data_IF_507316726515
#
_entry.id   IF_507316726515
#
_cell.length_a   1.000
_cell.length_b   1.000
_cell.length_c   1.000
_cell.angle_alpha   90.00
_cell.angle_beta   90.00
_cell.angle_gamma   90.00
#
_symmetry.space_group_name_H-M   'P 1'
#
loop_
_entity.id
_entity.type
_entity.pdbx_description
1 polymer ?
#
# COMPACT_ATOMS: atom_id res chain seq x y z
N UNK A 1 27.19 -15.48 2.13
CA UNK A 1 26.54 -14.01 1.89
C UNK A 1 27.70 -12.81 1.55
N UNK A 2 27.14 -12.35 0.47
CA UNK A 2 28.09 -10.57 0.20
C UNK A 2 26.98 -9.93 0.73
N UNK A 3 28.05 -9.16 1.76
CA UNK A 3 27.67 -7.85 2.67
C UNK A 3 28.41 -6.71 1.37
N UNK A 4 26.95 -5.97 0.96
CA UNK A 4 27.60 -4.47 0.43
C UNK A 4 28.27 -3.43 1.24
N UNK A 5 29.55 -3.42 0.97
CA UNK A 5 30.53 -2.67 1.27
C UNK A 5 30.12 -1.12 1.44
N UNK A 6 30.31 -0.19 2.57
CA UNK A 6 29.83 0.72 3.03
C UNK A 6 31.26 1.82 2.12
N UNK A 7 30.62 2.41 1.02
CA UNK A 7 31.72 3.15 0.35
C UNK A 7 31.48 4.26 0.98
N UNK A 8 32.76 5.27 0.62
CA UNK A 8 32.72 6.99 0.79
C UNK A 8 31.20 7.14 0.16
N UNK A 9 31.07 7.13 -0.95
CA UNK A 9 29.70 7.49 -1.30
C UNK A 9 27.92 7.33 -1.22
N UNK A 10 28.21 5.62 -0.37
CA UNK A 10 27.05 5.28 0.49
C UNK A 10 27.08 6.27 1.38
N UNK A 11 28.23 6.21 2.42
CA UNK A 11 27.71 7.42 3.48
C UNK A 11 27.56 8.63 3.08
N UNK A 12 28.00 9.23 2.07
CA UNK A 12 27.61 11.08 1.67
C UNK A 12 26.28 10.68 1.40
N UNK A 13 25.86 9.44 0.83
CA UNK A 13 24.23 9.49 0.07
C UNK A 13 23.33 9.18 1.49
N UNK A 14 23.94 8.54 2.47
CA UNK A 14 22.81 8.30 3.27
C UNK A 14 23.11 9.51 4.89
N UNK A 15 24.07 10.11 4.81
CA UNK A 15 24.09 11.57 5.57
C UNK A 15 23.36 12.59 4.60
N UNK A 16 23.40 12.87 3.30
CA UNK A 16 22.21 13.66 2.68
C UNK A 16 21.05 12.97 2.74
N UNK A 17 20.45 11.95 2.27
CA UNK A 17 19.16 11.56 3.01
C UNK A 17 18.72 11.56 4.26
N UNK A 18 19.21 11.45 5.46
CA UNK A 18 19.38 12.23 6.41
C UNK A 18 18.76 13.56 7.01
N UNK A 19 19.95 14.34 6.18
CA UNK A 19 19.09 15.64 6.50
C UNK A 19 18.24 16.39 5.37
N UNK A 20 18.07 15.31 4.13
CA UNK A 20 16.97 15.88 3.71
C UNK A 20 15.64 15.22 4.45
N UNK A 21 15.95 14.60 5.03
CA UNK A 21 14.32 13.68 6.04
C UNK A 21 13.97 15.12 7.25
N UNK A 22 15.31 15.17 7.67
CA UNK A 22 15.19 16.39 8.61
C UNK A 22 14.11 17.92 7.94
N UNK A 23 14.98 18.00 7.03
CA UNK A 23 14.53 19.08 6.16
C UNK A 23 13.13 19.21 5.52
N UNK A 24 12.35 18.30 4.92
CA UNK A 24 11.40 18.15 4.71
C UNK A 24 10.49 17.47 5.57
N UNK A 25 11.02 17.54 6.80
CA UNK A 25 9.57 16.84 8.07
C UNK A 25 8.87 15.38 7.18
N UNK A 26 10.24 14.62 7.34
CA UNK A 26 9.68 13.52 6.60
C UNK A 26 9.35 12.34 7.76
N UNK A 27 8.09 11.29 7.96
CA UNK A 27 8.15 10.70 8.88
C UNK A 27 8.63 9.37 8.71
N UNK A 28 9.71 8.81 7.38
CA UNK A 28 10.68 7.84 7.62
C UNK A 28 11.55 8.12 6.58
N UNK A 29 12.87 7.39 6.45
CA UNK A 29 13.99 6.77 5.67
C UNK A 29 13.05 5.50 5.24
N UNK A 30 13.52 4.92 3.59
CA UNK A 30 13.19 3.62 3.57
C UNK A 30 14.46 3.34 2.82
N UNK A 31 14.99 2.78 3.13
CA UNK A 31 16.53 2.12 2.20
C UNK A 31 15.99 0.76 1.25
N UNK A 32 15.60 0.88 -0.23
CA UNK A 32 15.17 -0.49 -0.68
C UNK A 32 17.08 -0.85 -1.26
N UNK A 33 17.45 -2.50 -0.43
CA UNK A 33 18.64 -2.73 -0.75
C UNK A 33 18.64 -4.30 -1.82
N UNK A 34 20.16 -4.23 -2.44
CA UNK A 34 20.22 -5.54 -3.14
C UNK A 34 20.87 -6.72 -2.48
N UNK A 35 21.19 -6.82 -1.33
CA UNK A 35 21.73 -7.48 -0.02
C UNK A 35 21.90 -6.51 1.07
N UNK A 36 22.13 -7.96 1.98
CA UNK A 36 22.73 -7.01 3.57
C UNK A 36 23.70 -6.02 3.74
N UNK A 37 23.27 -5.45 4.43
CA UNK A 37 24.59 -4.33 4.33
C UNK A 37 25.34 -4.45 6.45
N UNK A 38 26.47 -3.97 6.17
CA UNK A 38 26.77 -3.44 7.87
C UNK A 38 25.91 -2.49 8.42
N UNK A 39 24.42 -2.82 9.18
CA UNK A 39 23.30 -2.05 9.74
C UNK A 39 23.61 -1.68 10.91
N UNK A 40 25.00 -2.18 11.75
CA UNK A 40 25.57 -0.66 13.26
C UNK A 40 25.86 0.23 12.22
N UNK A 41 26.46 0.17 11.26
CA UNK A 41 27.24 1.31 10.34
C UNK A 41 26.13 2.31 9.34
N UNK A 42 24.77 1.80 9.18
CA UNK A 42 24.07 2.26 8.87
C UNK A 42 23.31 3.20 9.28
N UNK A 43 22.83 2.76 10.52
CA UNK A 43 22.14 3.60 12.04
C UNK A 43 22.79 4.39 12.28
N UNK A 44 24.13 4.34 12.70
CA UNK A 44 25.34 5.29 12.86
C UNK A 44 24.86 6.79 12.07
N UNK A 45 24.68 6.36 10.52
CA UNK A 45 25.08 7.56 9.35
C UNK A 45 24.26 8.52 9.31
N UNK A 46 22.06 7.30 9.96
CA UNK A 46 21.23 8.27 9.93
C UNK A 46 20.94 9.07 10.89
N UNK A 47 20.66 10.39 11.18
CA UNK A 47 20.50 11.10 12.06
C UNK A 47 19.19 10.19 13.42
N UNK A 48 19.51 11.01 14.49
CA UNK A 48 18.69 10.07 15.75
C UNK A 48 17.58 10.43 15.78
N UNK A 49 17.31 11.82 15.25
CA UNK A 49 15.98 11.93 14.99
C UNK A 49 14.85 11.67 14.06
N UNK A 50 15.79 11.36 13.48
CA UNK A 50 14.80 10.15 12.13
C UNK A 50 14.41 9.06 13.24
N UNK A 51 13.05 8.88 13.17
CA UNK A 51 12.49 7.72 14.36
C UNK A 51 12.03 6.71 13.68
N UNK A 52 11.89 6.56 12.39
CA UNK A 52 11.41 5.48 11.70
C UNK A 52 12.89 5.23 10.31
N UNK A 53 13.22 4.50 10.42
CA UNK A 53 14.14 3.67 9.63
C UNK A 53 13.68 2.33 8.79
N UNK A 54 13.21 2.16 7.84
CA UNK A 54 12.52 1.28 7.31
C UNK A 54 13.94 0.47 6.00
N UNK A 55 13.85 -0.51 5.86
CA UNK A 55 14.50 -1.34 5.47
C UNK A 55 14.35 -2.52 4.33
N UNK A 56 14.26 -2.28 3.41
CA UNK A 56 13.32 -3.59 2.20
C UNK A 56 14.74 -4.35 1.76
N UNK A 57 14.52 -5.52 1.36
CA UNK A 57 15.05 -6.43 0.60
C UNK A 57 14.50 -7.52 -0.38
N UNK A 58 14.66 -8.29 -0.99
CA UNK A 58 13.81 -9.09 -1.74
C UNK A 58 13.80 -10.48 -0.63
N UNK A 59 14.84 -11.23 -0.19
CA UNK A 59 15.21 -11.62 0.78
C UNK A 59 15.19 -11.61 2.13
N UNK A 60 14.61 -12.54 3.13
CA UNK A 60 14.63 -12.39 4.46
C UNK A 60 15.57 -12.52 5.10
N UNK A 61 16.85 -13.23 4.60
CA UNK A 61 18.04 -13.30 5.10
C UNK A 61 19.03 -12.80 5.20
N UNK A 62 18.54 -11.43 4.03
CA UNK A 62 19.36 -9.99 3.89
C UNK A 62 18.91 -9.17 5.05
N UNK A 63 18.16 -9.33 5.93
CA UNK A 63 17.22 -8.27 6.65
C UNK A 63 17.35 -8.66 8.08
N UNK A 64 17.67 -10.21 8.64
CA UNK A 64 17.33 -10.99 9.72
C UNK A 64 17.98 -10.13 10.75
N UNK A 65 19.04 -9.21 10.70
CA UNK A 65 20.17 -9.03 11.16
C UNK A 65 19.81 -7.57 11.96
N UNK A 66 18.56 -6.90 11.11
CA UNK A 66 18.61 -5.48 11.23
C UNK A 66 17.66 -5.17 12.11
N UNK A 67 16.62 -5.06 12.68
CA UNK A 67 15.62 -5.45 13.91
C UNK A 67 16.72 -5.00 15.15
N UNK A 68 17.40 -6.03 14.94
CA UNK A 68 19.06 -5.58 16.51
C UNK A 68 19.50 -4.38 16.69
N UNK A 69 19.14 -3.24 15.50
CA UNK A 69 19.93 -2.09 15.36
C UNK A 69 18.55 -1.04 15.13
N UNK A 70 17.51 -1.76 15.40
CA UNK A 70 16.32 -0.54 15.46
C UNK A 70 15.91 -0.47 13.95
N UNK A 71 16.31 -0.89 13.20
CA UNK A 71 15.59 -0.67 11.56
C UNK A 71 14.50 -1.98 11.70
N UNK A 72 13.43 -1.19 10.91
CA UNK A 72 12.63 -2.32 10.30
C UNK A 72 12.42 -2.69 8.96
N UNK A 73 12.18 -3.99 8.74
CA UNK A 73 12.68 -5.07 8.07
C UNK A 73 11.26 -5.23 7.14
N UNK A 74 11.35 -4.92 5.85
CA UNK A 74 10.11 -5.41 4.89
C UNK A 74 11.04 -6.40 3.77
N UNK A 75 10.09 -7.65 3.43
CA UNK A 75 10.85 -8.07 2.62
C UNK A 75 9.35 -8.16 1.67
N UNK A 76 10.51 -8.71 0.15
CA UNK A 76 9.33 -8.22 -0.74
C UNK A 76 9.47 -9.21 -1.43
N UNK A 77 10.36 -10.34 -1.41
CA UNK A 77 9.94 -11.68 -2.60
C UNK A 77 9.83 -11.37 -4.04
N UNK A 78 10.67 -10.36 -4.48
CA UNK A 78 10.49 -9.53 -5.85
C UNK A 78 11.97 -9.23 -6.68
N UNK A 79 12.50 -10.68 -6.59
CA UNK A 79 13.65 -10.49 -6.92
C UNK A 79 14.47 -9.88 -8.64
N UNK A 80 13.26 -10.06 -9.82
CA UNK A 80 13.12 -9.83 -10.96
C UNK A 80 12.26 -8.65 -11.01
N UNK A 81 11.58 -7.56 -10.18
CA UNK A 81 10.99 -6.73 -10.47
C UNK A 81 11.48 -5.87 -10.89
N UNK A 82 10.91 -4.53 -11.66
CA UNK A 82 11.50 -3.45 -12.06
C UNK A 82 11.88 -2.85 -10.68
N UNK A 83 12.60 -1.91 -10.31
CA UNK A 83 13.29 -1.23 -9.36
C UNK A 83 12.05 -0.14 -8.81
N UNK A 84 11.13 0.13 -9.78
CA UNK A 84 9.82 1.28 -9.42
C UNK A 84 8.91 0.04 -8.65
N UNK A 85 8.68 -0.90 -9.19
CA UNK A 85 7.57 -1.79 -8.69
C UNK A 85 8.19 -2.55 -7.31
N UNK A 86 9.26 -2.93 -6.88
CA UNK A 86 9.95 -3.39 -5.79
C UNK A 86 9.56 -2.19 -4.98
N UNK A 87 9.87 -0.35 -5.21
CA UNK A 87 9.97 0.60 -4.29
C UNK A 87 7.95 0.82 -3.95
N UNK A 88 7.00 0.64 -5.05
CA UNK A 88 6.18 0.87 -4.67
C UNK A 88 5.51 -0.64 -3.91
N UNK A 89 5.90 -1.54 -3.49
CA UNK A 89 5.82 -2.52 -2.96
C UNK A 89 6.46 -2.71 -1.71
N UNK A 90 7.14 -2.36 -1.19
CA UNK A 90 7.78 -1.64 -0.06
C UNK A 90 7.16 -0.86 0.41
N UNK A 91 6.20 0.30 -0.02
CA UNK A 91 5.50 1.52 0.60
C UNK A 91 4.12 0.70 1.20
N UNK A 92 3.76 -0.13 -0.17
CA UNK A 92 2.42 -0.95 0.40
C UNK A 92 2.63 -1.16 1.33
N UNK A 93 3.64 -2.21 1.42
CA UNK A 93 3.82 -3.72 3.01
C UNK A 93 3.92 -2.65 4.09
N UNK A 94 4.62 -1.55 3.86
CA UNK A 94 5.20 -1.04 4.88
C UNK A 94 3.51 -0.42 5.66
N UNK A 95 2.62 0.25 4.33
CA UNK A 95 1.16 0.65 5.23
C UNK A 95 0.12 -0.48 5.66
N UNK A 96 0.28 -1.73 4.74
CA UNK A 96 -0.22 -2.78 5.52
C UNK A 96 -0.13 -3.33 6.60
N UNK A 97 1.45 -3.39 6.68
CA UNK A 97 1.67 -3.78 8.09
C UNK A 97 1.86 -2.59 9.53
N UNK A 98 0.81 -1.46 9.37
CA UNK A 98 0.80 -0.11 9.62
C UNK A 98 1.87 0.66 10.45
N UNK A 99 3.25 0.39 9.76
CA UNK A 99 4.46 1.00 9.71
C UNK A 99 4.67 2.38 9.35
N UNK A 100 3.16 2.37 8.27
CA UNK A 100 3.43 3.86 8.22
C UNK A 100 2.07 4.31 7.89
N UNK A 101 1.63 5.62 7.71
CA UNK A 101 0.09 6.06 7.21
C UNK A 101 0.24 6.22 6.15
N UNK A 102 -0.96 6.07 5.44
CA UNK A 102 -0.83 6.54 3.82
C UNK A 102 -0.85 8.22 3.65
N UNK A 103 -0.76 8.61 4.76
CA UNK A 103 -0.55 10.30 4.49
C UNK A 103 0.98 10.38 4.70
N UNK A 104 1.49 9.52 4.95
CA UNK A 104 3.30 10.14 5.73
C UNK A 104 3.89 10.44 4.20
N UNK A 105 4.97 11.29 4.58
CA UNK A 105 6.14 11.70 3.88
C UNK A 105 7.44 10.65 4.00
N UNK A 106 8.26 10.23 2.92
CA UNK A 106 9.18 8.93 2.95
C UNK A 106 10.09 9.66 1.80
N UNK A 107 11.86 9.80 2.47
CA UNK A 107 12.43 9.57 1.97
C UNK A 107 13.25 8.43 1.59
N UNK A 108 12.87 7.94 0.03
CA UNK A 108 13.52 6.90 -0.27
C UNK A 108 15.24 6.58 -0.55
N UNK A 109 15.57 5.67 -0.23
CA UNK A 109 16.95 5.38 -0.89
C UNK A 109 16.96 4.16 -1.42
N UNK A 110 17.94 4.15 -2.71
CA UNK A 110 17.92 3.20 -3.38
C UNK A 110 18.89 3.13 -4.22
N UNK A 111 19.06 1.54 -5.07
CA UNK A 111 20.09 1.91 -6.01
C UNK A 111 19.17 2.21 -7.70
N UNK A 112 19.67 3.08 -8.08
CA UNK A 112 18.98 4.43 -9.08
C UNK A 112 19.57 3.43 -10.59
N UNK A 113 20.83 3.69 -10.63
CA UNK A 113 21.15 3.04 -11.77
C UNK A 113 22.58 2.22 -12.15
N UNK A 114 22.76 1.56 -10.92
CA UNK A 114 23.94 0.91 -10.56
C UNK A 114 23.69 -0.14 -9.76
N UNK A 115 23.32 -1.40 -10.00
CA UNK A 115 22.82 -2.74 -8.78
C UNK A 115 23.63 -2.56 -7.98
N UNK A 116 23.39 -2.70 -6.64
CA UNK A 116 24.84 -2.79 -5.57
C UNK A 116 25.20 -1.58 -5.10
N UNK A 117 24.51 -0.78 -5.96
CA UNK A 117 25.49 0.83 -5.42
C UNK A 117 24.11 2.01 -5.26
N UNK A 118 23.56 2.19 -4.10
CA UNK A 118 23.30 3.20 -3.23
C UNK A 118 23.58 4.25 -4.33
N UNK A 119 22.66 4.88 -4.82
CA UNK A 119 22.87 6.69 -5.26
C UNK A 119 21.68 7.22 -5.94
N UNK A 120 20.76 7.29 -5.22
CA UNK A 120 19.45 7.82 -5.99
C UNK A 120 18.58 7.83 -4.10
N UNK A 121 18.20 9.53 -4.24
CA UNK A 121 17.22 9.64 -3.13
C UNK A 121 16.09 10.35 -3.92
N UNK A 122 14.99 9.89 -3.32
CA UNK A 122 13.30 10.55 -3.83
C UNK A 122 12.59 10.90 -2.50
N UNK A 123 11.78 12.10 -2.73
CA UNK A 123 10.80 11.99 -1.78
C UNK A 123 9.78 11.79 -1.99
N UNK A 124 8.67 10.86 -0.91
CA UNK A 124 7.30 10.28 -1.68
C UNK A 124 6.21 10.24 -0.68
N UNK A 125 5.64 11.31 -1.60
CA UNK A 125 4.64 11.95 -0.27
C UNK A 125 3.39 10.31 -0.74
N UNK A 126 3.00 9.65 0.04
CA UNK A 126 2.18 8.54 0.06
C UNK A 126 0.58 8.94 -0.13
N UNK A 127 -0.15 9.99 -0.01
CA UNK A 127 -0.98 10.43 -0.28
C UNK A 127 -1.22 10.72 -1.63
N UNK A 128 -0.60 11.31 -2.62
CA UNK A 128 -0.56 11.41 -4.04
C UNK A 128 -0.15 10.53 -4.89
N UNK A 129 1.00 9.20 -3.62
CA UNK A 129 0.94 8.17 -4.82
C UNK A 129 -0.40 6.83 -4.45
N UNK A 130 -0.64 7.03 -3.25
CA UNK A 130 -2.01 6.25 -3.34
C UNK A 130 -2.83 6.81 -3.98
N UNK A 131 -3.02 7.67 -3.98
CA UNK A 131 -4.53 8.52 -4.80
C UNK A 131 -3.98 7.91 -6.37
N UNK A 132 -2.77 7.59 -6.96
CA UNK A 132 -2.27 7.33 -8.24
C UNK A 132 -2.13 5.94 -8.44
N UNK A 133 -3.41 4.96 -8.17
CA UNK A 133 -3.69 4.02 -8.38
C UNK A 133 -3.57 4.04 -10.21
N UNK A 134 -2.72 3.89 -11.12
CA UNK A 134 -2.91 4.03 -11.97
C UNK A 134 -3.96 3.07 -13.06
N UNK A 135 -4.51 3.01 -14.53
CA UNK A 135 -5.10 2.35 -14.90
C UNK A 135 -3.72 0.67 -15.47
N UNK A 136 -3.06 1.20 -15.38
CA UNK A 136 -1.19 0.43 -15.30
C UNK A 136 -1.59 -0.70 -13.96
N UNK A 137 -1.32 0.02 -13.31
CA UNK A 137 -1.41 -0.96 -11.89
C UNK A 137 -2.85 -2.24 -11.93
N UNK A 138 -3.78 -1.13 -12.02
CA UNK A 138 -5.15 -2.29 -12.00
C UNK A 138 -5.13 -3.54 -12.79
N UNK A 139 -4.30 -2.79 -14.38
CA UNK A 139 -3.86 -3.88 -15.50
C UNK A 139 -2.95 -5.01 -14.70
N UNK A 140 -2.03 -5.08 -14.15
CA UNK A 140 -1.60 -6.02 -13.11
C UNK A 140 -2.08 -6.91 -12.56
N UNK A 141 -3.48 -6.67 -11.52
CA UNK A 141 -4.02 -7.58 -11.37
C UNK A 141 -4.59 -8.43 -12.34
N UNK A 142 -3.80 -9.82 -12.03
CA UNK A 142 -4.85 -10.82 -12.87
C UNK A 142 -6.07 -11.05 -11.92
N UNK A 143 -7.21 -10.08 -12.17
CA UNK A 143 -8.65 -10.61 -12.11
C UNK A 143 -9.30 -10.65 -13.60
N UNK A 144 -10.36 -11.43 -13.77
CA UNK A 144 -11.29 -11.99 -14.48
C UNK A 144 -12.50 -10.44 -14.36
N UNK A 145 -12.17 -9.07 -13.20
CA UNK A 145 -12.89 -8.19 -13.17
C UNK A 145 -12.76 -7.74 -14.40
N UNK A 146 -13.42 -6.56 -15.10
CA UNK A 146 -12.97 -6.04 -16.30
C UNK A 146 -12.47 -4.58 -15.92
N UNK A 147 -11.87 -4.03 -16.22
CA UNK A 147 -10.74 -2.98 -15.65
C UNK A 147 -11.93 -1.69 -15.41
N UNK A 148 -12.80 -1.14 -15.65
CA UNK A 148 -13.71 0.06 -15.71
C UNK A 148 -14.69 -0.34 -14.14
N UNK A 149 -14.59 -1.96 -14.43
CA UNK A 149 -15.65 -2.32 -12.57
C UNK A 149 -14.79 -1.65 -11.57
N UNK A 150 -13.68 -2.42 -11.54
CA UNK A 150 -12.67 -2.59 -10.62
C UNK A 150 -12.14 -1.02 -10.73
N UNK A 151 -12.03 -0.30 -11.11
CA UNK A 151 -11.64 1.28 -10.87
C UNK A 151 -13.20 1.90 -10.63
N UNK A 152 -14.15 1.73 -10.69
CA UNK A 152 -15.12 2.09 -10.34
C UNK A 152 -15.11 1.77 -9.06
N UNK A 153 -15.05 0.65 -8.31
CA UNK A 153 -14.99 0.10 -6.91
C UNK A 153 -14.01 1.17 -6.34
N UNK A 154 -12.87 1.12 -6.85
CA UNK A 154 -11.62 1.57 -6.03
C UNK A 154 -12.20 2.74 -5.52
N UNK A 155 -12.67 3.93 -6.79
CA UNK A 155 -12.83 5.10 -6.89
C UNK A 155 -13.57 5.48 -5.50
N UNK A 156 -14.94 4.31 -5.35
CA UNK A 156 -15.66 4.55 -4.05
C UNK A 156 -15.27 4.46 -2.72
N UNK A 157 -14.49 3.38 -2.89
CA UNK A 157 -13.90 3.53 -1.41
C UNK A 157 -13.13 3.97 -1.44
N UNK A 158 -12.41 4.89 -2.35
CA UNK A 158 -11.67 6.24 -2.01
C UNK A 158 -12.54 7.35 -1.42
N UNK A 159 -13.50 7.43 -2.21
CA UNK A 159 -14.77 8.41 -1.71
C UNK A 159 -14.88 8.20 -0.44
N UNK A 160 -15.34 7.12 0.01
CA UNK A 160 -16.20 6.75 0.98
C UNK A 160 -15.33 7.29 2.08
N UNK A 161 -13.96 6.51 2.12
CA UNK A 161 -12.86 6.82 3.24
C UNK A 161 -12.42 8.73 3.25
N UNK A 162 -12.72 9.48 2.39
CA UNK A 162 -12.87 10.66 1.97
C UNK A 162 -13.39 11.64 2.61
N UNK A 163 -14.69 11.06 2.39
CA UNK A 163 -15.77 11.78 2.84
C UNK A 163 -16.25 11.40 4.16
N UNK A 164 -16.05 10.08 4.72
CA UNK A 164 -16.24 9.58 6.19
C UNK A 164 -17.82 10.14 6.85
N UNK A 165 -17.88 10.05 7.99
CA UNK A 165 -18.99 9.92 8.49
C UNK A 165 -18.92 11.10 9.40
N UNK A 166 -19.67 11.87 9.73
CA UNK A 166 -19.98 12.78 10.93
C UNK A 166 -18.43 13.61 11.18
N UNK A 167 -17.61 13.81 10.50
CA UNK A 167 -16.22 14.41 10.43
C UNK A 167 -15.15 13.18 10.88
N UNK A 168 -16.06 11.81 11.03
CA UNK A 168 -14.72 10.81 11.58
C UNK A 168 -14.34 9.75 10.19
N UNK A 169 -13.65 9.72 10.13
CA UNK A 169 -13.25 8.43 8.31
C UNK A 169 -13.65 7.71 8.94
N UNK A 170 -14.14 7.06 7.63
CA UNK A 170 -14.95 5.29 7.82
C UNK A 170 -14.37 4.84 6.65
N UNK A 171 -14.10 3.57 6.87
CA UNK A 171 -13.71 2.57 6.16
C UNK A 171 -14.46 1.80 5.83
N UNK A 172 -14.81 0.85 4.63
CA UNK A 172 -15.32 -0.39 4.09
C UNK A 172 -14.69 -0.92 3.16
N UNK A 173 -15.32 -2.69 2.98
CA UNK A 173 -14.86 -3.37 2.49
C UNK A 173 -15.01 -3.46 1.26
N UNK A 174 -14.77 -3.99 -0.07
CA UNK A 174 -14.96 -3.96 -0.89
C UNK A 174 -14.55 -5.78 -1.55
N UNK A 175 -15.37 -6.94 -2.04
CA UNK A 175 -14.48 -8.06 -2.56
C UNK A 175 -15.37 -8.09 -3.90
N UNK A 176 -14.38 -8.38 -4.84
CA UNK A 176 -14.38 -8.09 -6.05
C UNK A 176 -14.30 -9.46 -7.29
N UNK A 177 -15.53 -10.10 -7.48
CA UNK A 177 -14.79 -11.17 -8.21
C UNK A 177 -15.84 -12.41 -8.54
N UNK A 178 -15.07 -13.40 -7.53
CA UNK A 178 -16.02 -14.71 -7.73
C UNK A 178 -16.95 -14.75 -6.19
N UNK A 179 -17.85 -14.42 -6.29
CA UNK A 179 -18.77 -14.02 -5.50
C UNK A 179 -19.17 -15.07 -5.22
N UNK A 180 -19.25 -16.14 -5.68
CA UNK A 180 -20.15 -17.45 -5.89
C UNK A 180 -18.85 -18.85 -4.43
N UNK A 181 -17.58 -17.99 -4.85
CA UNK A 181 -16.86 -19.18 -3.95
C UNK A 181 -16.65 -18.14 -2.33
N UNK A 182 -16.76 -16.76 -2.38
CA UNK A 182 -16.79 -15.71 -1.46
C UNK A 182 -18.01 -15.86 -0.34
N UNK A 183 -19.34 -15.97 -0.85
CA UNK A 183 -20.27 -16.01 -0.35
C UNK A 183 -20.26 -17.54 0.56
N UNK A 184 -19.52 -18.54 0.23
CA UNK A 184 -19.54 -20.13 1.15
C UNK A 184 -18.17 -19.64 2.21
N UNK A 185 -17.89 -18.92 2.39
CA UNK A 185 -17.21 -17.70 3.75
C UNK A 185 -17.72 -16.73 4.40
N UNK A 186 -18.64 -16.24 3.79
CA UNK A 186 -19.27 -15.19 4.55
C UNK A 186 -20.68 -15.76 5.01
N UNK A 187 -21.08 -14.97 6.24
CA UNK A 187 -21.80 -15.01 7.19
C UNK A 187 -23.23 -13.83 6.73
N UNK A 188 -24.14 -13.71 6.53
CA UNK A 188 -25.25 -12.80 6.58
C UNK A 188 -25.38 -11.80 7.93
N UNK A 189 -24.94 -10.81 7.54
CA UNK A 189 -25.34 -9.41 9.06
C UNK A 189 -26.57 -9.68 9.40
N UNK A 190 -27.55 -10.10 9.12
CA UNK A 190 -29.01 -9.98 9.05
C UNK A 190 -29.40 -9.15 8.31
N UNK A 191 -29.00 -8.34 8.39
CA UNK A 191 -29.90 -6.80 7.12
C UNK A 191 -28.67 -6.62 6.31
N UNK A 192 -29.31 -6.30 5.31
CA UNK A 192 -28.80 -6.48 3.87
C UNK A 192 -29.97 -5.71 3.39
N UNK A 193 -29.65 -3.77 2.74
CA UNK A 193 -30.61 -2.89 2.37
C UNK A 193 -31.03 -2.94 1.08
N UNK A 194 -30.09 -3.77 -0.01
CA UNK A 194 -30.38 -4.07 -0.82
C UNK A 194 -31.21 -5.56 -2.06
N UNK A 195 -31.20 -6.24 -0.72
CA UNK A 195 -31.96 -7.02 -1.10
C UNK A 195 -33.66 -6.89 -1.16
N UNK A 196 -33.26 -7.57 -2.51
CA UNK A 196 -35.29 -7.53 -3.05
C UNK A 196 -35.05 -6.61 -4.57
N UNK A 197 -33.50 -5.48 -4.78
CA UNK A 197 -33.52 -4.49 -5.51
C UNK A 197 -33.41 -6.02 -7.13
N UNK A 198 -33.90 -4.87 -7.84
CA UNK A 198 -33.17 -5.83 -9.16
C UNK A 198 -31.46 -5.44 -9.39
N UNK A 199 -30.86 -6.52 -10.58
CA UNK A 199 -29.60 -6.29 -10.21
C UNK A 199 -29.62 -4.59 -11.20
N UNK A 200 -30.39 -4.01 -12.09
CA UNK A 200 -29.73 -2.10 -12.49
C UNK A 200 -29.99 -1.32 -10.79
N UNK A 201 -30.28 -1.60 -9.93
CA UNK A 201 -30.39 -1.15 -8.89
C UNK A 201 -29.66 -0.88 -8.13
N UNK A 202 -28.38 -2.41 -8.82
CA UNK A 202 -27.25 -2.37 -7.91
C UNK A 202 -26.00 -1.84 -8.65
N UNK A 203 -26.22 -1.64 -9.43
CA UNK A 203 -25.34 -1.72 -10.63
C UNK A 203 -24.03 -0.60 -10.43
N UNK A 204 -23.04 -0.53 -9.87
CA UNK A 204 -21.82 0.43 -9.25
C UNK A 204 -21.80 1.49 -10.90
N UNK A 205 -21.67 1.43 -11.76
CA UNK A 205 -22.03 1.71 -13.21
C UNK A 205 -23.07 2.80 -12.88
N UNK A 206 -23.87 3.10 -12.73
CA UNK A 206 -24.87 3.64 -11.93
C UNK A 206 -24.71 4.60 -11.04
N UNK A 207 -24.54 6.31 -11.17
CA UNK A 207 -23.99 7.11 -10.27
C UNK A 207 -25.24 7.23 -8.59
N UNK A 208 -25.88 7.19 -9.01
CA UNK A 208 -27.44 7.18 -8.31
C UNK A 208 -27.01 5.91 -7.14
N UNK A 209 -26.80 4.47 -7.87
CA UNK A 209 -26.36 3.51 -6.94
C UNK A 209 -25.12 3.71 -6.14
N UNK A 210 -24.22 4.11 -6.35
CA UNK A 210 -22.94 4.64 -5.88
C UNK A 210 -23.18 5.96 -4.98
N UNK A 211 -23.71 6.41 -4.48
CA UNK A 211 -24.23 7.38 -4.00
C UNK A 211 -25.45 6.57 -2.55
N UNK A 212 -25.74 5.98 -3.01
CA UNK A 212 -26.86 5.09 -2.31
C UNK A 212 -26.03 3.70 -1.24
N UNK A 213 -24.88 3.50 -2.27
CA UNK A 213 -23.65 2.96 -1.04
C UNK A 213 -22.74 3.22 -0.13
N UNK A 214 -22.77 4.65 -1.11
CA UNK A 214 -21.91 5.49 0.42
C UNK A 214 -22.57 5.63 2.08
N UNK A 215 -23.38 5.60 1.96
CA UNK A 215 -25.07 5.95 2.84
C UNK A 215 -24.48 4.35 3.65
N UNK A 216 -24.71 3.25 3.01
CA UNK A 216 -25.07 2.08 3.67
C UNK A 216 -23.55 1.82 4.01
N UNK A 217 -22.38 2.14 3.25
CA UNK A 217 -21.19 1.62 3.94
C UNK A 217 -20.62 2.49 5.06
N UNK A 218 -21.64 3.48 5.91
CA UNK A 218 -21.69 3.83 7.14
C UNK A 218 -21.57 2.66 8.04
N UNK A 219 -22.15 1.93 7.75
CA UNK A 219 -22.58 0.36 8.64
C UNK A 219 -21.56 -0.78 8.39
N UNK A 220 -21.56 -0.90 9.50
CA UNK A 220 -20.29 -2.57 9.60
C UNK A 220 -20.81 -3.54 8.90
N UNK A 221 -19.53 -4.33 7.96
CA UNK A 221 -19.91 -5.02 7.09
C UNK A 221 -18.75 -4.88 5.81
N UNK A 222 -18.82 -5.97 4.60
CA UNK A 222 -18.90 -5.76 3.58
C UNK A 222 -19.44 -6.07 2.59
N UNK A 223 -19.31 -5.87 1.12
CA UNK A 223 -20.04 -5.55 -0.49
C UNK A 223 -19.46 -6.82 -0.87
N UNK A 224 -20.26 -7.51 -1.29
CA UNK A 224 -19.82 -8.17 -2.44
C UNK A 224 -19.97 -7.88 -4.05
N UNK A 225 -18.85 -7.88 -4.48
CA UNK A 225 -19.57 -7.60 -6.18
C UNK A 225 -18.94 -8.53 -7.02
N UNK A 226 -19.51 -8.59 -8.29
CA UNK A 226 -19.60 -9.37 -8.59
C UNK A 226 -18.84 -8.69 -10.31
N UNK A 227 -18.08 -9.48 -11.06
CA UNK A 227 -16.83 -8.94 -12.18
C UNK A 227 -18.01 -7.95 -12.90
N UNK A 228 -19.23 -7.89 -13.06
CA UNK A 228 -20.18 -6.73 -14.07
C UNK A 228 -20.46 -5.77 -13.22
N UNK A 229 -19.60 -5.46 -11.82
CA UNK A 229 -19.80 -4.53 -10.86
C UNK A 229 -21.62 -4.41 -10.50
N UNK A 230 -22.57 -6.04 -10.14
CA UNK A 230 -23.59 -5.68 -9.37
C UNK A 230 -23.10 -6.02 -8.33
N UNK A 231 -23.51 -4.78 -6.92
CA UNK A 231 -23.61 -5.28 -5.32
C UNK A 231 -24.82 -6.57 -5.25
N UNK A 232 -23.69 -7.99 -5.36
CA UNK A 232 -24.48 -9.49 -4.72
C UNK A 232 -25.42 -8.92 -3.58
N UNK A 233 -24.47 -8.57 -2.63
CA UNK A 233 -24.73 -8.82 -0.91
C UNK A 233 -24.18 -7.16 -0.28
N UNK A 234 -24.98 -7.12 0.32
CA UNK A 234 -24.30 -5.85 1.41
C UNK A 234 -24.19 -6.31 2.74
N UNK A 235 -23.17 -5.53 3.46
CA UNK A 235 -22.93 -6.03 5.11
C UNK A 235 -22.53 -7.41 4.97
N UNK A 236 -21.87 -8.05 4.45
CA UNK A 236 -21.79 -9.71 4.96
C UNK A 236 -20.68 -9.63 5.77
N UNK A 237 -20.13 -10.25 6.44
CA UNK A 237 -19.70 -10.86 7.76
C UNK A 237 -18.50 -11.68 7.02
N UNK A 238 -17.41 -11.22 6.67
CA UNK A 238 -16.23 -12.47 5.75
C UNK A 238 -15.41 -13.03 7.21
#
# INVERSE_FOLDING_TARGET
MSTQKITREFTSVVEAAGNLALAVEADAILFLLDSAIDWERLRELVPTEVQRVLVAADREEDLEAAPGFGLTPIVLNKEDAPLLERLQHALLEAVADELLASTCDVVAVYCGFEATRIDSISIIKLDERMRRFTSRDLQRLETAVPLNNLKTVIDLAVQIGREGREGKKVGTLFVVGDTRKVMTHCKDSGFDPLKGYSRKHRNLNDPRVREDIKEIAQMDGAFIVSPDGIVERSRQII
#
